data_IF_524058216388
#
_entry.id   IF_524058216388
#
_cell.length_a   1.000
_cell.length_b   1.000
_cell.length_c   1.000
_cell.angle_alpha   90.00
_cell.angle_beta   90.00
_cell.angle_gamma   90.00
#
_symmetry.space_group_name_H-M   'P 1'
#
loop_
_entity.id
_entity.type
_entity.pdbx_description
1 polymer ?
#
# COMPACT_ATOMS: atom_id res chain seq x y z
N UNK A 1 -12.26 -18.50 5.91
CA UNK A 1 -12.00 -17.96 6.63
C UNK A 1 -10.75 -17.87 6.94
N UNK A 2 -9.79 -17.10 7.36
CA UNK A 2 -8.06 -18.22 7.57
C UNK A 2 -7.29 -16.50 8.25
N UNK A 3 -6.51 -17.09 8.90
CA UNK A 3 -5.70 -15.92 9.33
C UNK A 3 -4.11 -16.70 8.48
N UNK A 4 -3.02 -15.57 8.31
CA UNK A 4 -1.86 -15.57 7.84
C UNK A 4 -0.69 -14.42 8.65
N UNK A 5 0.31 -15.09 8.44
CA UNK A 5 1.48 -14.46 8.80
C UNK A 5 2.10 -13.34 8.07
N UNK A 6 2.80 -12.13 8.44
CA UNK A 6 3.54 -11.38 7.46
C UNK A 6 4.18 -12.10 6.43
N UNK A 7 4.47 -11.87 5.16
CA UNK A 7 5.56 -12.31 4.09
C UNK A 7 4.16 -13.64 3.66
N UNK A 8 3.36 -13.75 3.78
CA UNK A 8 1.92 -14.62 2.84
C UNK A 8 1.83 -13.90 1.75
N UNK A 9 2.37 -14.92 0.18
CA UNK A 9 1.93 -14.47 -0.37
C UNK A 9 0.29 -14.92 -1.10
N UNK A 10 -0.77 -14.03 -1.52
CA UNK A 10 -1.88 -14.84 -1.69
C UNK A 10 -2.22 -15.17 -3.46
N UNK A 11 -1.31 -14.37 -4.31
CA UNK A 11 -1.26 -14.69 -5.64
C UNK A 11 0.19 -14.03 -6.17
N UNK A 12 0.39 -14.63 -7.16
CA UNK A 12 1.82 -14.18 -8.27
C UNK A 12 1.08 -13.27 -9.48
N UNK A 13 2.14 -12.41 -9.71
CA UNK A 13 1.78 -12.05 -11.21
C UNK A 13 1.90 -13.05 -12.43
N UNK A 14 0.93 -13.13 -12.88
CA UNK A 14 0.12 -13.79 -13.94
C UNK A 14 -0.82 -14.96 -13.40
N UNK A 15 -0.99 -15.44 -12.23
CA UNK A 15 -2.21 -15.99 -11.73
C UNK A 15 -3.48 -15.85 -12.30
N UNK A 16 -4.18 -16.56 -12.60
CA UNK A 16 -5.43 -16.81 -13.99
C UNK A 16 -6.91 -17.55 -13.09
N UNK A 17 -6.88 -17.96 -11.50
CA UNK A 17 -7.10 -18.19 -10.60
C UNK A 17 -8.61 -16.71 -10.19
N UNK A 18 -9.74 -17.28 -10.55
CA UNK A 18 -11.45 -16.27 -10.26
C UNK A 18 -11.24 -16.68 -8.64
N UNK A 19 -10.19 -15.43 -8.06
CA UNK A 19 -10.69 -15.79 -6.55
C UNK A 19 -11.01 -14.71 -5.93
N UNK A 20 -11.68 -13.98 -5.13
CA UNK A 20 -11.71 -12.50 -4.80
C UNK A 20 -11.26 -12.60 -2.94
N UNK A 21 -10.18 -11.77 -2.73
CA UNK A 21 -10.06 -11.97 -0.79
C UNK A 21 -10.88 -10.87 -0.67
N UNK A 22 -10.56 -10.96 0.55
CA UNK A 22 -11.64 -9.91 1.45
C UNK A 22 -10.73 -9.95 3.02
N UNK A 23 -9.97 -8.78 2.62
CA UNK A 23 -9.17 -8.24 4.02
C UNK A 23 -10.08 -7.91 5.11
N UNK A 24 -9.80 -8.74 6.68
CA UNK A 24 -10.74 -8.56 7.44
C UNK A 24 -10.02 -8.04 8.63
N UNK A 25 -8.76 -7.67 8.74
CA UNK A 25 -7.80 -7.34 9.67
C UNK A 25 -6.47 -7.64 9.24
N UNK A 26 -5.74 -6.42 9.49
CA UNK A 26 -4.22 -6.55 9.08
C UNK A 26 -3.94 -5.62 7.90
N UNK A 27 -3.17 -5.69 6.82
CA UNK A 27 -3.26 -5.06 5.67
C UNK A 27 -1.89 -6.44 4.58
N UNK A 28 -2.09 -5.46 3.81
CA UNK A 28 -1.55 -6.23 2.39
C UNK A 28 -0.78 -5.38 0.86
N UNK A 29 -0.12 -5.39 0.65
CA UNK A 29 0.69 -5.22 -0.21
C UNK A 29 0.71 -5.78 -1.74
N UNK A 30 0.35 -4.34 -2.44
CA UNK A 30 0.09 -5.21 -3.92
C UNK A 30 1.84 -4.07 -4.42
N UNK A 31 2.19 -5.33 -4.83
CA UNK A 31 3.35 -5.06 -5.96
C UNK A 31 3.44 -5.82 -6.99
N UNK A 32 4.50 -4.61 -7.52
CA UNK A 32 5.30 -5.29 -9.05
C UNK A 32 6.59 -5.47 -8.15
N UNK A 33 7.49 -6.34 -9.87
CA UNK A 33 8.92 -6.54 -10.05
C UNK A 33 9.10 -6.31 -10.62
N UNK A 34 10.33 -4.97 -10.81
CA UNK A 34 11.03 -5.14 -12.19
C UNK A 34 11.73 -5.45 -12.51
N UNK A 35 11.99 -5.64 -14.33
CA UNK A 35 12.94 -6.47 -14.39
C UNK A 35 14.58 -7.37 -13.65
N UNK A 36 14.59 -6.03 -12.79
CA UNK A 36 15.87 -6.26 -11.78
C UNK A 36 15.70 -6.86 -10.62
N UNK A 37 14.69 -6.92 -10.58
CA UNK A 37 13.90 -8.06 -9.15
C UNK A 37 13.52 -7.11 -7.97
N UNK A 38 13.29 -5.87 -8.46
CA UNK A 38 13.35 -4.64 -7.62
C UNK A 38 11.44 -4.50 -7.36
N UNK A 39 11.48 -4.68 -6.22
CA UNK A 39 9.71 -4.58 -5.47
C UNK A 39 9.27 -2.94 -5.71
N UNK A 40 8.42 -2.78 -6.51
CA UNK A 40 7.74 -1.45 -5.60
C UNK A 40 6.14 -1.64 -5.56
N UNK A 41 5.65 -1.46 -4.57
CA UNK A 41 4.31 -1.05 -4.12
C UNK A 41 3.30 -0.24 -4.50
N UNK A 42 2.54 -0.90 -5.22
CA UNK A 42 1.74 0.04 -5.90
C UNK A 42 0.03 0.21 -5.41
N UNK A 43 -0.08 -0.46 -4.25
CA UNK A 43 -0.95 -0.27 -3.27
C UNK A 43 -0.48 -0.85 -1.73
N UNK A 44 -1.59 -0.23 -0.81
CA UNK A 44 -1.42 -1.05 0.07
C UNK A 44 -2.73 -1.36 0.91
N UNK A 45 -3.20 -2.33 0.94
CA UNK A 45 -4.86 -2.64 1.28
C UNK A 45 -4.56 -2.65 2.63
N UNK A 46 -5.85 -1.67 3.24
CA UNK A 46 -6.35 -2.31 4.78
C UNK A 46 -7.21 -2.60 5.04
N UNK A 47 -7.55 -2.91 5.96
CA UNK A 47 -9.14 -3.73 6.56
C UNK A 47 -10.24 -3.59 5.60
N UNK A 48 -10.92 -4.03 5.05
CA UNK A 48 -12.05 -3.80 4.51
C UNK A 48 -11.96 -3.92 2.72
N UNK A 49 -10.61 -3.47 2.21
CA UNK A 49 -10.30 -3.69 1.29
C UNK A 49 -10.92 -5.08 0.21
N UNK A 50 -10.89 -5.55 -0.78
CA UNK A 50 -11.02 -6.29 -1.61
C UNK A 50 -9.84 -6.27 -2.76
N UNK A 51 -9.01 -7.62 -2.83
CA UNK A 51 -8.23 -8.10 -3.93
C UNK A 51 -8.24 -9.82 -4.31
N UNK A 52 -7.56 -9.58 -5.26
CA UNK A 52 -7.69 -10.42 -6.24
C UNK A 52 -8.04 -11.09 -7.53
N UNK A 53 -7.86 -11.95 -8.62
CA UNK A 53 -8.19 -12.12 -9.83
C UNK A 53 -9.76 -12.28 -10.13
N UNK A 54 -10.96 -11.15 -10.53
CA UNK A 54 -12.01 -11.57 -10.73
C UNK A 54 -12.15 -10.79 -12.24
N UNK A 55 -12.74 -11.86 -13.36
CA UNK A 55 -13.17 -11.07 -14.46
C UNK A 55 -15.00 -10.53 -14.61
N UNK A 56 -15.10 -10.95 -13.72
CA UNK A 56 -16.93 -10.64 -13.50
C UNK A 56 -17.04 -9.18 -13.16
N UNK A 57 -16.47 -8.43 -12.43
CA UNK A 57 -16.25 -7.31 -11.94
C UNK A 57 -15.18 -6.46 -12.51
N UNK A 58 -14.42 -6.95 -13.33
CA UNK A 58 -13.24 -5.89 -14.55
C UNK A 58 -12.39 -6.24 -13.69
N UNK A 59 -12.10 -7.06 -12.18
CA UNK A 59 -10.91 -6.93 -11.54
C UNK A 59 -9.85 -7.27 -11.68
N UNK A 60 -8.66 -7.45 -12.63
CA UNK A 60 -7.58 -7.75 -13.23
C UNK A 60 -6.46 -7.85 -12.35
N UNK A 61 -5.38 -8.67 -11.77
CA UNK A 61 -4.34 -8.29 -11.24
C UNK A 61 -3.00 -9.16 -12.04
N UNK A 62 -2.64 -9.25 -12.72
CA UNK A 62 -2.10 -10.15 -13.80
C UNK A 62 -0.78 -9.61 -13.62
N UNK A 63 -0.04 -8.75 -13.12
CA UNK A 63 1.19 -7.86 -13.34
C UNK A 63 1.11 -7.52 -12.13
N UNK A 64 0.68 -8.05 -11.15
CA UNK A 64 0.83 -7.58 -9.35
C UNK A 64 0.84 -9.17 -8.52
N UNK A 65 1.94 -8.88 -7.81
CA UNK A 65 1.79 -9.86 -6.57
C UNK A 65 1.52 -9.58 -5.37
N UNK A 66 0.31 -10.27 -4.41
CA UNK A 66 -0.31 -9.64 -3.29
C UNK A 66 0.31 -10.23 -1.99
N UNK A 67 0.40 -9.60 -1.10
CA UNK A 67 1.61 -10.20 0.23
C UNK A 67 0.78 -9.94 1.62
N UNK A 68 0.77 -10.67 2.55
CA UNK A 68 0.38 -9.82 3.80
C UNK A 68 1.57 -9.12 4.06
N UNK A 69 1.29 -7.68 4.80
CA UNK A 69 2.54 -7.08 5.22
C UNK A 69 2.18 -6.94 6.84
N UNK A 70 1.11 -7.39 7.26
CA UNK A 70 0.90 -7.64 8.93
C UNK A 70 0.38 -8.77 8.74
N UNK A 71 0.22 -9.50 10.28
CA UNK A 71 -0.42 -10.59 10.42
C UNK A 71 -2.23 -10.27 10.01
N UNK A 72 -2.73 -11.01 9.38
CA UNK A 72 -3.70 -10.47 8.75
C UNK A 72 -4.97 -11.60 8.66
N UNK A 73 -6.16 -11.20 8.95
CA UNK A 73 -7.67 -11.95 8.71
C UNK A 73 -8.07 -12.08 7.39
N UNK A 74 -8.52 -12.92 6.63
CA UNK A 74 -8.92 -13.05 5.28
C UNK A 74 -9.84 -14.39 5.42
N UNK A 75 -10.94 -13.40 3.98
CA UNK A 75 -12.19 -14.51 3.18
C UNK A 75 -12.27 -14.85 2.37
N UNK A 76 -12.20 -15.45 1.67
CA UNK A 76 -11.84 -16.25 0.29
C UNK A 76 -13.59 -16.78 -0.29
N UNK A 77 -13.40 -15.75 -1.30
CA UNK A 77 -15.11 -15.88 -2.12
C UNK A 77 -14.76 -16.60 -3.12
N UNK A 78 -15.54 -17.50 -4.35
CA UNK A 78 -15.73 -17.75 -5.27
C UNK A 78 -16.02 -16.74 -5.98
N UNK A 79 -15.97 -16.75 -7.56
CA UNK A 79 -17.31 -15.99 -8.32
C UNK A 79 -18.53 -16.56 -8.18
N UNK A 80 -18.96 -17.96 -8.05
CA UNK A 80 -20.06 -18.36 -7.75
C UNK A 80 -20.86 -17.35 -6.76
N UNK A 81 -20.09 -17.93 -5.48
CA UNK A 81 -20.18 -16.89 -4.26
C UNK A 81 -20.45 -15.23 -3.99
N UNK A 82 -19.47 -14.35 -5.01
CA UNK A 82 -19.73 -13.21 -4.81
C UNK A 82 -21.15 -12.88 -6.33
N UNK A 83 -21.26 -13.70 -7.09
CA UNK A 83 -22.00 -13.75 -7.94
C UNK A 83 -24.25 -13.95 -7.16
N UNK A 84 -23.71 -14.52 -6.56
CA UNK A 84 -25.14 -14.82 -5.49
C UNK A 84 -25.37 -13.98 -4.53
N UNK A 85 -24.24 -13.52 -3.96
CA UNK A 85 -24.09 -11.90 -2.83
C UNK A 85 -24.66 -10.63 -3.98
N UNK A 86 -23.90 -10.43 -5.01
CA UNK A 86 -24.14 -9.22 -5.58
C UNK A 86 -25.95 -9.51 -5.94
N UNK A 87 -26.61 -10.63 -6.71
CA UNK A 87 -28.00 -10.65 -6.68
C UNK A 87 -28.95 -10.69 -5.45
N UNK A 88 -28.56 -10.98 -4.59
CA UNK A 88 -29.34 -10.63 -3.28
C UNK A 88 -29.34 -9.79 -2.73
N UNK A 89 -28.10 -8.89 -2.48
CA UNK A 89 -27.83 -7.53 -1.84
C UNK A 89 -27.10 -6.69 -2.72
N UNK A 90 -27.67 -6.16 -4.04
CA UNK A 90 -27.17 -5.06 -5.01
C UNK A 90 -26.72 -4.04 -4.49
N UNK A 91 -27.28 -3.83 -2.96
CA UNK A 91 -26.12 -2.62 -2.87
C UNK A 91 -24.55 -2.52 -2.06
N UNK A 92 -24.53 -4.24 -2.23
CA UNK A 92 -22.98 -4.79 -2.21
C UNK A 92 -22.49 -3.87 -3.47
N UNK A 93 -22.53 -4.05 -5.12
CA UNK A 93 -21.96 -3.49 -6.00
C UNK A 93 -22.13 -2.37 -6.03
N UNK A 94 -22.61 -1.61 -5.24
CA UNK A 94 -22.52 -0.16 -5.34
C UNK A 94 -21.49 -0.27 -3.95
N UNK A 95 -21.16 -0.12 -3.05
CA UNK A 95 -20.18 -0.39 -2.26
C UNK A 95 -18.59 -0.66 -3.10
N UNK A 96 -18.69 -2.15 -3.37
CA UNK A 96 -17.68 -2.34 -4.53
C UNK A 96 -17.23 -1.30 -5.54
N UNK A 97 -18.30 -0.31 -6.38
CA UNK A 97 -18.24 0.59 -7.02
C UNK A 97 -17.23 1.69 -6.32
N UNK A 98 -17.57 2.31 -4.92
CA UNK A 98 -17.06 3.35 -4.86
C UNK A 98 -15.66 2.70 -3.94
N UNK A 99 -15.42 1.84 -3.74
CA UNK A 99 -14.06 1.20 -3.07
C UNK A 99 -13.11 1.62 -4.47
N UNK A 100 -13.29 1.05 -5.68
CA UNK A 100 -12.85 0.61 -6.82
C UNK A 100 -12.52 1.89 -7.40
N UNK A 101 -13.82 2.98 -7.28
CA UNK A 101 -13.29 4.61 -7.38
C UNK A 101 -12.15 5.43 -6.31
N UNK A 102 -12.05 4.62 -4.93
CA UNK A 102 -10.98 5.21 -3.88
C UNK A 102 -10.02 4.91 -4.73
N UNK A 103 -9.62 3.61 -4.91
CA UNK A 103 -8.08 2.78 -5.27
C UNK A 103 -8.00 3.72 -6.80
N UNK A 104 -8.96 3.75 -7.84
CA UNK A 104 -8.20 4.84 -9.10
C UNK A 104 -7.65 6.39 -8.58
N UNK A 105 -8.51 7.11 -7.59
CA UNK A 105 -7.99 8.36 -6.95
C UNK A 105 -6.44 8.41 -6.18
N UNK A 106 -6.55 7.05 -5.51
CA UNK A 106 -5.32 6.81 -4.94
C UNK A 106 -4.05 6.35 -5.83
N UNK A 107 -4.66 5.92 -6.95
CA UNK A 107 -3.44 5.82 -8.28
C UNK A 107 -2.60 7.09 -8.68
N UNK A 108 -3.81 7.54 -9.14
CA UNK A 108 -3.73 9.18 -9.32
C UNK A 108 -3.01 9.70 -8.95
N UNK A 109 -2.63 9.96 -7.49
CA UNK A 109 -2.20 10.95 -6.69
C UNK A 109 -0.57 10.32 -6.96
N UNK A 110 -0.81 8.79 -6.56
CA UNK A 110 0.55 8.36 -6.77
C UNK A 110 1.76 8.50 -8.36
N UNK A 111 0.72 8.92 -9.12
CA UNK A 111 1.18 8.68 -10.43
C UNK A 111 1.63 10.40 -10.61
N UNK A 112 0.86 11.66 -9.87
CA UNK A 112 0.86 12.91 -9.78
C UNK A 112 2.40 12.87 -8.89
N UNK A 113 2.38 12.41 -7.85
CA UNK A 113 3.40 12.63 -6.74
C UNK A 113 4.48 12.08 -7.65
N UNK A 114 4.56 11.03 -8.43
CA UNK A 114 5.72 10.67 -8.96
C UNK A 114 6.63 11.57 -10.26
N UNK A 115 5.69 11.98 -10.96
CA UNK A 115 5.67 13.00 -12.21
C UNK A 115 6.58 14.58 -11.28
N UNK A 116 5.73 15.08 -10.37
CA UNK A 116 6.00 16.28 -9.93
C UNK A 116 6.45 16.19 -8.97
N UNK A 117 6.66 15.41 -7.97
CA UNK A 117 7.41 15.58 -6.36
C UNK A 117 8.66 14.73 -6.65
N UNK A 118 9.51 15.69 -5.81
CA UNK A 118 11.03 15.40 -5.57
C UNK A 118 10.88 14.05 -4.65
N UNK A 119 11.91 13.05 -4.59
CA UNK A 119 11.97 11.94 -3.95
C UNK A 119 11.91 12.34 -2.20
N UNK A 120 12.71 13.33 -1.79
CA UNK A 120 12.77 14.02 -0.61
C UNK A 120 11.15 13.99 -0.18
N UNK A 121 10.48 14.88 -1.05
CA UNK A 121 8.90 15.70 -0.72
C UNK A 121 7.64 14.17 -0.63
N UNK A 122 7.89 13.30 -1.44
CA UNK A 122 7.52 11.89 -1.59
C UNK A 122 7.48 11.32 -0.28
N UNK A 123 8.68 11.21 0.29
CA UNK A 123 8.96 10.50 1.10
C UNK A 123 8.79 11.28 2.51
N UNK A 124 8.57 12.65 2.44
CA UNK A 124 8.41 13.72 3.92
C UNK A 124 6.22 13.13 3.41
N UNK A 125 6.09 13.44 2.38
CA UNK A 125 4.55 12.80 2.40
C UNK A 125 4.19 11.52 3.28
N UNK A 126 4.84 10.51 2.81
CA UNK A 126 4.46 9.09 3.30
C UNK A 126 4.73 9.20 4.55
N UNK A 127 5.84 9.89 5.51
CA UNK A 127 6.15 9.81 7.13
C UNK A 127 5.00 10.69 7.78
N UNK A 128 4.37 11.85 6.95
CA UNK A 128 3.08 12.37 7.93
C UNK A 128 2.26 11.30 7.47
N UNK A 129 1.52 10.50 6.57
CA UNK A 129 1.05 9.97 6.17
C UNK A 129 0.28 8.80 7.19
N UNK A 130 1.73 8.12 7.53
CA UNK A 130 2.22 6.72 7.76
C UNK A 130 2.45 7.29 9.95
N UNK A 131 2.45 8.60 9.99
CA UNK A 131 2.88 9.31 11.30
C UNK A 131 1.13 10.11 11.95
N UNK A 132 0.20 9.82 11.17
CA UNK A 132 -0.76 10.27 11.72
C UNK A 132 -1.32 10.32 12.92
N UNK A 133 -1.21 9.78 14.26
CA UNK A 133 -1.85 9.32 15.26
C UNK A 133 -0.94 9.92 16.28
N UNK A 134 0.41 9.55 16.04
CA UNK A 134 1.14 9.29 17.22
C UNK A 134 2.52 10.73 17.04
N UNK A 135 2.83 11.15 15.73
CA UNK A 135 4.22 11.41 15.35
C UNK A 135 5.06 9.97 15.39
N UNK A 136 4.97 9.11 15.60
CA UNK A 136 5.99 7.78 15.25
C UNK A 136 5.61 6.84 14.51
N UNK A 137 6.71 6.53 13.46
CA UNK A 137 6.26 5.01 12.83
C UNK A 137 7.06 4.35 13.32
N UNK A 138 6.45 3.07 12.96
CA UNK A 138 7.38 1.84 13.64
C UNK A 138 7.30 0.61 12.59
N UNK A 139 8.49 0.04 12.71
CA UNK A 139 7.87 -1.43 12.10
C UNK A 139 8.71 -1.50 10.52
N UNK A 140 8.78 -0.33 9.90
CA UNK A 140 9.43 0.44 8.73
C UNK A 140 10.73 0.24 8.67
N UNK A 141 11.53 -0.46 7.43
CA UNK A 141 12.72 -0.34 7.19
C UNK A 141 13.01 0.42 6.18
N UNK A 142 14.06 0.73 5.65
CA UNK A 142 14.68 1.58 4.70
C UNK A 142 13.90 1.40 3.12
N UNK A 143 14.02 0.10 3.10
CA UNK A 143 13.51 -0.95 1.98
C UNK A 143 11.86 -0.72 1.63
N UNK A 144 11.97 -1.07 2.95
CA UNK A 144 9.61 -0.75 2.46
C UNK A 144 9.69 1.12 2.12
N UNK A 145 10.35 1.75 2.72
CA UNK A 145 9.96 2.95 2.23
C UNK A 145 10.17 3.41 0.92
N UNK A 146 11.53 2.41 0.10
CA UNK A 146 12.22 3.09 -0.78
C UNK A 146 11.27 2.01 -1.69
N UNK A 147 10.51 1.03 -1.54
CA UNK A 147 9.33 0.42 -2.09
C UNK A 147 8.17 1.18 -2.23
N UNK A 148 7.84 1.84 -1.24
CA UNK A 148 6.38 2.28 -0.87
C UNK A 148 6.34 3.70 -1.72
N UNK A 149 7.46 4.32 -2.00
CA UNK A 149 7.54 6.10 -2.75
C UNK A 149 8.26 5.66 -4.19
N UNK A 150 8.38 4.46 -4.81
CA UNK A 150 9.33 4.18 -5.74
C UNK A 150 10.51 4.82 -6.14
N UNK A 151 11.50 4.30 -5.27
CA UNK A 151 12.73 4.99 -5.34
C UNK A 151 13.71 3.65 -5.03
N UNK A 152 15.11 3.88 -4.54
CA UNK A 152 16.25 2.80 -4.12
C UNK A 152 16.37 3.56 -2.66
N UNK A 153 16.63 2.16 -1.91
CA UNK A 153 16.99 2.45 -0.17
C UNK A 153 18.14 2.96 -0.09
N UNK A 154 19.21 3.50 -0.76
CA UNK A 154 20.36 4.24 -0.74
C UNK A 154 19.81 6.01 -0.89
N UNK A 155 18.83 6.24 -1.76
CA UNK A 155 18.36 7.30 -1.37
C UNK A 155 17.69 7.86 -0.51
N UNK A 156 16.65 6.73 -0.18
CA UNK A 156 15.72 7.24 1.08
C UNK A 156 16.66 7.42 2.44
N UNK A 157 18.02 6.45 2.86
CA UNK A 157 19.26 6.41 3.49
C UNK A 157 19.67 8.09 3.45
N UNK A 158 19.66 8.56 2.48
CA UNK A 158 19.88 9.50 2.44
C UNK A 158 19.10 10.95 2.77
N UNK A 159 18.08 10.71 2.19
CA UNK A 159 16.84 11.79 2.48
C UNK A 159 16.66 11.68 3.98
N UNK A 160 16.24 10.62 4.37
CA UNK A 160 16.37 10.53 5.86
C UNK A 160 17.38 11.05 7.03
N UNK A 161 18.50 10.95 6.55
CA UNK A 161 19.52 11.74 7.29
C UNK A 161 19.85 13.20 7.22
N UNK A 162 19.28 13.32 6.05
CA UNK A 162 19.45 14.95 5.89
C UNK A 162 17.89 15.43 6.66
N UNK A 163 16.73 14.65 6.50
CA UNK A 163 15.80 15.28 7.49
C UNK A 163 16.44 15.44 9.00
N UNK A 164 16.87 14.25 9.18
CA UNK A 164 17.68 14.23 10.96
C UNK A 164 18.47 15.31 11.05
N UNK A 165 19.23 15.19 10.00
CA UNK A 165 20.28 16.87 10.13
C UNK A 165 19.72 17.70 10.28
N UNK A 166 18.71 18.26 9.38
CA UNK A 166 17.73 19.43 9.85
C UNK A 166 16.87 19.40 10.84
N UNK A 167 16.79 18.38 11.70
CA UNK A 167 15.82 18.24 13.16
C UNK A 167 14.12 18.05 12.68
N UNK A 168 13.77 17.49 11.57
CA UNK A 168 12.48 17.22 11.31
C UNK A 168 12.52 16.13 11.73
N UNK A 169 13.02 15.25 12.07
CA UNK A 169 13.06 13.33 12.66
C UNK A 169 13.96 13.23 13.65
N UNK A 170 13.72 12.66 14.03
CA UNK A 170 14.82 11.48 14.82
C UNK A 170 14.92 10.15 14.44
N UNK A 171 15.81 9.25 14.21
CA UNK A 171 15.76 8.02 13.94
C UNK A 171 16.20 6.96 15.09
N UNK A 172 15.52 6.30 15.18
CA UNK A 172 15.51 4.97 16.53
C UNK A 172 16.06 3.17 15.34
N UNK A 173 16.07 2.67 16.02
CA UNK A 173 16.00 1.03 15.63
C UNK A 173 14.53 0.89 15.41
N UNK A 174 14.64 0.59 14.20
CA UNK A 174 13.27 0.57 13.50
C UNK A 174 12.18 1.14 13.83
N UNK A 175 12.43 2.80 13.97
CA UNK A 175 11.38 3.54 14.75
C UNK A 175 12.04 5.13 13.88
N UNK A 176 11.41 5.92 13.60
CA UNK A 176 11.06 7.39 13.13
C UNK A 176 9.96 8.13 13.97
N UNK A 177 10.70 9.08 14.24
CA UNK A 177 9.89 10.50 15.35
C UNK A 177 10.07 11.29 14.43
N UNK A 178 8.80 11.76 14.26
CA UNK A 178 8.76 13.49 13.82
C UNK A 178 9.02 14.52 14.50
N UNK A 179 9.47 15.22 14.57
CA UNK A 179 10.08 16.39 15.28
C UNK A 179 9.60 17.73 15.52
N UNK A 180 9.78 17.78 13.89
CA UNK A 180 8.86 19.44 13.53
C UNK A 180 7.75 18.73 11.88
N UNK A 181 6.77 18.69 12.65
CA UNK A 181 5.60 18.05 11.75
C UNK A 181 5.35 19.62 10.81
N UNK A 182 5.35 20.75 11.09
CA UNK A 182 4.74 21.63 10.02
C UNK A 182 6.10 22.09 9.28
N UNK A 183 7.14 21.76 9.37
CA UNK A 183 8.38 21.99 8.18
C UNK A 183 8.52 20.56 7.76
N UNK A 184 7.80 19.82 8.10
CA UNK A 184 7.92 18.44 7.35
C UNK A 184 6.78 18.52 6.20
N UNK A 185 5.76 19.27 6.67
CA UNK A 185 4.33 19.74 5.67
C UNK A 185 4.85 20.38 4.35
N UNK A 186 5.82 21.28 4.76
CA UNK A 186 5.75 22.36 3.78
C UNK A 186 6.84 21.77 2.85
N UNK A 187 7.99 20.29 3.27
CA UNK A 187 8.67 19.58 2.09
C UNK A 187 7.70 18.83 1.35
N UNK A 188 6.12 18.45 1.68
CA UNK A 188 5.55 18.29 0.78
C UNK A 188 5.29 18.58 -0.75
N UNK A 189 4.90 20.00 -0.38
CA UNK A 189 4.85 20.79 -1.98
C UNK A 189 5.46 21.01 -2.48
N UNK A 190 6.70 20.75 -2.90
CA UNK A 190 8.06 21.30 -3.08
C UNK A 190 8.43 20.09 -4.25
#
# INVERSE_FOLDING_TARGET
>A
MFQCKPGRTFYNAGDTGEVLFILKEGSVHLYRLTPEGRKLIVATLQAGSIFGEMSLIGQRMYDTFAEAATPSRICVMSRVDVMKLMLQKPQLALRLMGMMGKRLMGTERQMEQIAFNSVPSRLASKLIELSAKNNEIKGYTHQEFADMIGTYRETVTASLNEFKTQGLINIGRKRITILDRNRLEEMTDG
#
